data_IF_618375378023
#
_entry.id   IF_618375378023
#
_cell.length_a   1.000
_cell.length_b   1.000
_cell.length_c   1.000
_cell.angle_alpha   90.00
_cell.angle_beta   90.00
_cell.angle_gamma   90.00
#
_symmetry.space_group_name_H-M   'P 1'
#
loop_
_entity.id
_entity.type
_entity.pdbx_description
1 polymer ?
#
# COMPACT_ATOMS: atom_id res chain seq x y z
N UNK A 1 15.55 -13.68 5.22
CA UNK A 1 15.62 -12.31 5.51
C UNK A 1 14.68 -12.90 6.94
N UNK A 2 14.79 -12.03 7.55
CA UNK A 2 13.80 -11.89 9.15
C UNK A 2 12.94 -11.35 9.10
N UNK A 3 11.60 -11.23 9.58
CA UNK A 3 10.57 -10.75 10.12
C UNK A 3 10.97 -9.51 11.10
N UNK A 4 10.87 -8.54 10.83
CA UNK A 4 11.09 -7.20 11.84
C UNK A 4 10.21 -6.78 12.68
N UNK A 5 9.01 -6.75 11.85
CA UNK A 5 8.23 -5.71 12.39
C UNK A 5 6.61 -6.45 12.01
N UNK A 6 5.38 -6.03 12.51
CA UNK A 6 3.85 -6.15 11.48
C UNK A 6 3.57 -4.98 11.77
N UNK A 7 1.93 -4.89 10.66
CA UNK A 7 1.21 -4.33 10.83
C UNK A 7 -0.36 -5.10 11.16
N UNK A 8 -0.59 -4.54 11.65
CA UNK A 8 -2.22 -5.09 11.98
C UNK A 8 -3.19 -3.71 11.37
N UNK A 9 -4.15 -4.01 10.92
CA UNK A 9 -5.42 -3.59 10.26
C UNK A 9 -6.42 -3.89 11.60
N UNK A 10 -7.36 -2.67 12.37
CA UNK A 10 -8.35 -2.91 13.78
C UNK A 10 -9.68 -2.66 12.85
N UNK A 11 -10.53 -3.54 13.29
CA UNK A 11 -12.40 -3.11 12.44
C UNK A 11 -12.08 -1.68 12.13
N UNK A 12 -11.99 -1.22 13.15
CA UNK A 12 -12.08 0.31 13.31
C UNK A 12 -11.48 1.21 12.67
N UNK A 13 -10.81 0.76 11.81
CA UNK A 13 -9.56 1.02 10.54
C UNK A 13 -8.63 1.69 10.78
N UNK A 14 -8.14 1.32 12.40
CA UNK A 14 -7.07 1.58 12.89
C UNK A 14 -5.51 0.85 12.20
N UNK A 15 -4.30 1.51 11.32
CA UNK A 15 -3.38 0.23 10.74
C UNK A 15 -2.54 0.92 11.92
N UNK A 16 -2.14 -0.34 12.71
CA UNK A 16 -1.28 -0.15 14.05
C UNK A 16 0.35 -1.12 13.58
N UNK A 17 1.58 -0.33 14.27
CA UNK A 17 2.31 -1.20 13.76
C UNK A 17 3.16 -1.78 15.53
N UNK A 18 3.71 -3.13 15.28
CA UNK A 18 3.59 -3.84 16.28
C UNK A 18 5.27 -4.39 16.02
N UNK A 19 6.04 -4.39 17.35
CA UNK A 19 7.12 -5.13 16.89
C UNK A 19 7.28 -6.86 17.52
N UNK A 20 5.99 -7.05 18.19
CA UNK A 20 5.82 -8.23 18.01
C UNK A 20 4.46 -9.15 17.08
N UNK A 21 4.44 -10.18 16.86
CA UNK A 21 3.27 -10.57 15.78
C UNK A 21 2.28 -10.40 17.06
N UNK A 22 0.80 -10.21 16.07
CA UNK A 22 0.10 -9.96 16.75
C UNK A 22 -1.12 -11.07 16.61
N UNK A 23 -2.36 -11.06 17.14
CA UNK A 23 -3.21 -12.27 17.60
C UNK A 23 -4.12 -11.45 16.19
N UNK A 24 -3.49 -13.05 15.11
CA UNK A 24 -4.25 -12.57 13.46
C UNK A 24 -5.77 -12.99 13.46
N UNK A 25 -6.12 -13.99 14.70
CA UNK A 25 -7.43 -14.57 14.39
C UNK A 25 -8.52 -13.83 15.95
N UNK A 26 -8.38 -12.17 15.94
CA UNK A 26 -9.01 -11.85 16.92
C UNK A 26 -9.88 -11.18 16.08
N UNK A 27 -11.36 -11.26 16.65
CA UNK A 27 -12.63 -10.85 16.11
C UNK A 27 -12.19 -9.46 15.40
N UNK A 28 -11.31 -8.68 16.28
CA UNK A 28 -11.05 -7.35 16.04
C UNK A 28 -9.89 -6.58 15.38
N UNK A 29 -9.40 -7.53 14.48
CA UNK A 29 -8.48 -7.64 12.90
C UNK A 29 -8.45 -7.96 11.96
N UNK A 30 -8.60 -7.28 10.87
CA UNK A 30 -9.25 -7.61 9.43
C UNK A 30 -7.70 -8.06 8.88
N UNK A 31 -6.82 -7.73 9.25
CA UNK A 31 -5.84 -8.28 8.33
C UNK A 31 -4.29 -7.70 9.20
N UNK A 32 -3.43 -8.44 9.08
CA UNK A 32 -2.00 -8.24 9.36
C UNK A 32 -0.74 -8.59 8.20
N UNK A 33 0.49 -7.80 8.56
CA UNK A 33 1.22 -8.17 7.13
C UNK A 33 2.48 -8.09 8.45
N UNK A 34 3.41 -9.11 8.09
CA UNK A 34 4.83 -8.97 7.89
C UNK A 34 5.65 -8.27 7.08
N UNK A 35 6.54 -7.35 8.18
CA UNK A 35 7.36 -6.41 7.66
C UNK A 35 8.58 -7.18 7.60
N UNK A 36 9.41 -6.94 5.72
CA UNK A 36 10.70 -7.09 5.96
C UNK A 36 11.21 -5.99 5.60
N UNK A 37 12.16 -5.17 6.27
CA UNK A 37 12.36 -3.67 5.63
C UNK A 37 12.77 -3.89 4.08
N UNK A 38 13.97 -4.99 4.19
CA UNK A 38 14.70 -4.93 2.72
C UNK A 38 13.77 -4.72 1.62
N UNK A 39 12.49 -5.57 1.67
CA UNK A 39 11.06 -5.40 0.49
C UNK A 39 10.55 -4.78 0.88
N UNK A 40 10.76 -3.41 -0.12
CA UNK A 40 10.10 -2.21 -0.62
C UNK A 40 8.74 -2.35 -1.02
N UNK A 41 8.53 -3.95 -1.72
CA UNK A 41 7.10 -4.13 -2.75
C UNK A 41 6.19 -4.50 -1.06
N UNK A 42 6.73 -5.22 -0.01
CA UNK A 42 5.74 -4.90 1.51
C UNK A 42 5.30 -3.62 1.71
N UNK A 43 5.42 -2.58 1.75
CA UNK A 43 5.26 -1.55 2.16
C UNK A 43 3.59 -0.70 1.27
N UNK A 44 3.99 -0.86 -0.51
CA UNK A 44 3.49 -0.65 -1.50
C UNK A 44 1.59 -2.06 -0.99
N UNK A 45 2.35 -3.27 -0.44
CA UNK A 45 1.03 -4.36 -0.07
C UNK A 45 0.61 -3.69 1.17
N UNK A 46 0.89 -3.47 1.55
CA UNK A 46 0.56 -2.90 3.13
C UNK A 46 -0.71 -1.80 2.96
N UNK A 47 0.05 -0.72 2.24
CA UNK A 47 -0.67 0.32 1.91
C UNK A 47 -2.22 0.18 0.91
N UNK A 48 -1.53 -0.55 0.07
CA UNK A 48 -2.89 -1.16 -1.25
C UNK A 48 -4.02 -1.75 -0.40
N UNK A 49 -3.62 -2.93 0.13
CA UNK A 49 -4.75 -4.01 0.76
C UNK A 49 -5.34 -3.05 2.42
N UNK A 50 -4.51 -2.11 3.10
CA UNK A 50 -5.39 -1.51 4.40
C UNK A 50 -5.87 -0.55 3.94
N UNK A 51 -5.90 0.12 2.54
CA UNK A 51 -6.90 1.61 1.79
C UNK A 51 -7.83 0.54 1.56
N UNK A 52 -7.77 -0.65 1.01
CA UNK A 52 -9.16 -1.19 0.34
C UNK A 52 -10.23 -2.11 1.39
N UNK A 53 -9.24 -2.65 2.73
CA UNK A 53 -9.95 -3.28 4.08
C UNK A 53 -10.43 -1.48 4.47
N UNK A 54 -10.78 -0.38 4.24
CA UNK A 54 -11.05 0.48 5.04
C UNK A 54 -10.10 1.52 6.12
N UNK A 55 -8.90 1.01 5.94
CA UNK A 55 -7.62 2.07 6.99
C UNK A 55 -8.05 3.38 6.94
N UNK A 56 -7.61 4.58 8.00
CA UNK A 56 -7.93 5.84 8.08
C UNK A 56 -7.10 6.47 7.19
N UNK A 57 -7.99 7.59 6.52
CA UNK A 57 -7.06 8.14 5.78
C UNK A 57 -5.85 9.30 6.23
N UNK A 58 -6.13 9.74 7.14
CA UNK A 58 -4.91 10.54 7.99
C UNK A 58 -3.49 9.41 8.17
N UNK A 59 -4.06 8.15 8.63
CA UNK A 59 -2.93 7.36 8.80
C UNK A 59 -2.18 6.64 7.08
N UNK A 60 -3.13 6.44 6.08
CA UNK A 60 -2.93 6.41 4.96
C UNK A 60 -1.66 7.47 4.63
N UNK A 61 -1.71 8.72 4.62
CA UNK A 61 -1.34 9.72 4.03
C UNK A 61 0.08 9.92 4.77
N UNK A 62 0.35 9.54 6.33
CA UNK A 62 1.15 9.51 6.95
C UNK A 62 2.57 8.42 6.80
N UNK A 63 1.68 7.17 6.51
CA UNK A 63 2.30 6.46 5.71
C UNK A 63 3.02 6.12 4.47
N UNK A 64 2.26 6.51 3.76
CA UNK A 64 2.22 6.77 2.29
C UNK A 64 3.56 7.80 2.28
N UNK A 65 3.95 8.64 3.06
CA UNK A 65 4.61 9.55 2.96
C UNK A 65 6.25 9.18 3.54
N UNK A 66 6.27 8.89 4.68
CA UNK A 66 7.27 7.80 5.39
C UNK A 66 7.49 6.86 5.04
N UNK A 67 6.72 5.98 3.64
CA UNK A 67 7.73 5.13 3.22
C UNK A 67 7.93 4.96 1.38
N UNK A 68 7.71 6.67 1.38
CA UNK A 68 7.49 6.88 -0.39
C UNK A 68 6.40 6.02 -1.23
N UNK A 69 5.95 5.85 -0.83
CA UNK A 69 4.59 5.13 -1.56
C UNK A 69 3.73 6.33 -2.06
N UNK A 70 4.15 6.73 -3.36
CA UNK A 70 3.71 7.85 -3.85
C UNK A 70 3.58 7.96 -5.45
N UNK A 71 2.99 8.56 -6.50
CA UNK A 71 2.20 8.55 -7.62
C UNK A 71 3.66 8.25 -8.48
N UNK A 72 4.34 8.97 -7.65
CA UNK A 72 6.50 8.78 -8.76
C UNK A 72 7.04 7.33 -9.02
N UNK A 73 6.62 6.71 -7.65
CA UNK A 73 7.17 5.69 -7.23
C UNK A 73 6.17 4.55 -7.83
N UNK A 74 5.10 4.66 -8.16
CA UNK A 74 3.99 3.42 -8.76
C UNK A 74 4.33 2.95 -9.77
N UNK A 75 4.82 3.13 -11.17
CA UNK A 75 5.91 3.15 -11.96
C UNK A 75 6.68 1.61 -11.82
N UNK A 76 7.74 2.07 -10.90
CA UNK A 76 8.80 1.58 -10.29
C UNK A 76 7.76 0.02 -9.57
N UNK A 77 6.79 0.21 -8.64
CA UNK A 77 6.24 -0.82 -7.97
C UNK A 77 5.69 -1.71 -9.50
N UNK A 78 5.10 -1.43 -10.49
CA UNK A 78 4.32 -1.90 -10.92
C UNK A 78 5.35 -3.02 -11.89
N UNK A 79 6.58 -2.12 -12.42
CA UNK A 79 7.37 -3.49 -13.07
C UNK A 79 7.97 -3.98 -12.32
N UNK A 80 8.13 -4.62 -11.02
CA UNK A 80 8.52 -5.00 -10.21
C UNK A 80 7.70 -5.91 -9.47
N UNK A 81 6.36 -5.62 -10.29
CA UNK A 81 5.26 -6.77 -9.29
C UNK A 81 4.39 -7.65 -10.44
N UNK A 82 4.60 -8.83 -10.06
CA UNK A 82 4.15 -9.86 -10.86
C UNK A 82 3.01 -9.77 -11.00
N UNK A 83 2.17 -10.43 -12.47
CA UNK A 83 0.97 -10.29 -12.40
C UNK A 83 0.19 -11.19 -11.11
N UNK A 84 0.72 -12.02 -11.20
CA UNK A 84 -0.08 -13.02 -9.89
C UNK A 84 0.01 -12.54 -8.45
N UNK A 85 0.87 -11.41 -8.17
CA UNK A 85 0.38 -10.63 -6.67
C UNK A 85 -0.88 -9.94 -7.09
N UNK A 86 -1.11 -9.63 -8.47
CA UNK A 86 -2.34 -7.83 -8.39
C UNK A 86 -3.67 -8.92 -8.58
N UNK A 87 -3.73 -8.18 -6.89
CA UNK A 87 -5.27 -8.69 -6.37
C UNK A 87 -6.41 -8.19 -7.00
N UNK A 88 -7.70 -8.36 -6.60
CA UNK A 88 -8.72 -7.16 -6.71
C UNK A 88 -8.54 -6.27 -5.56
N UNK A 89 -8.13 -6.45 -4.22
CA UNK A 89 -8.07 -5.80 -3.06
C UNK A 89 -6.50 -4.27 -3.36
N UNK A 90 -5.52 -4.80 -4.08
CA UNK A 90 -4.61 -3.99 -4.03
C UNK A 90 -5.35 -3.32 -5.38
N UNK A 91 -6.19 -3.18 -6.11
CA UNK A 91 -6.47 -2.64 -7.19
C UNK A 91 -7.58 -1.52 -6.54
N UNK A 92 -8.27 -2.13 -5.97
CA UNK A 92 -9.47 -1.27 -4.95
C UNK A 92 -8.77 -0.22 -3.95
N UNK A 93 -7.49 -0.45 -3.43
CA UNK A 93 -6.59 -0.09 -2.46
C UNK A 93 -5.94 1.35 -3.55
N UNK A 94 -5.50 0.80 -4.68
CA UNK A 94 -4.74 1.70 -5.57
C UNK A 94 -6.07 2.99 -6.05
N UNK A 95 -7.05 2.55 -6.45
CA UNK A 95 -8.19 3.56 -6.71
C UNK A 95 -8.71 4.68 -5.40
N UNK A 96 -8.45 3.91 -4.36
CA UNK A 96 -8.90 5.05 -3.31
C UNK A 96 -7.11 5.44 -2.83
N UNK A 97 -6.62 5.21 -3.10
CA UNK A 97 -5.07 6.11 -2.99
C UNK A 97 -5.04 6.84 -3.39
N UNK A 98 -5.48 6.92 -4.91
CA UNK A 98 -5.58 7.66 -5.55
C UNK A 98 -6.49 8.69 -5.45
N UNK A 99 -7.78 8.47 -5.36
CA UNK A 99 -8.68 9.79 -5.07
C UNK A 99 -8.75 10.39 -3.91
N UNK A 100 -8.34 9.53 -2.97
CA UNK A 100 -9.07 9.94 -1.41
C UNK A 100 -7.21 10.70 -1.24
N UNK A 101 -6.28 9.96 -1.24
CA UNK A 101 -4.75 10.15 -0.55
C UNK A 101 -4.14 11.21 -1.33
N UNK A 102 -3.88 10.80 -2.80
CA UNK A 102 -3.17 11.89 -3.22
C UNK A 102 -3.83 12.86 -4.70
N UNK A 103 -5.40 12.93 -4.41
CA UNK A 103 -6.30 13.26 -5.03
C UNK A 103 -5.98 13.81 -6.29
N UNK A 104 -5.52 12.67 -7.00
CA UNK A 104 -4.94 12.13 -8.56
C UNK A 104 -6.24 11.13 -8.93
N UNK A 105 -6.82 12.09 -10.47
CA UNK A 105 -7.79 11.12 -11.21
C UNK A 105 -6.96 9.82 -11.12
N UNK A 106 -7.59 8.67 -11.51
CA UNK A 106 -6.96 7.71 -11.87
C UNK A 106 -6.43 7.53 -13.00
N UNK A 107 -7.20 7.84 -14.02
CA UNK A 107 -6.79 7.79 -15.78
C UNK A 107 -5.61 9.19 -15.76
N UNK A 108 -5.64 10.03 -14.77
CA UNK A 108 -4.60 11.09 -15.47
C UNK A 108 -3.07 10.68 -14.55
N UNK A 109 -3.77 9.63 -13.55
CA UNK A 109 -2.28 8.52 -12.44
C UNK A 109 -1.83 7.94 -13.80
N UNK A 110 -2.18 7.28 -14.70
CA UNK A 110 -1.70 6.23 -15.11
C UNK A 110 -0.88 6.93 -16.44
N UNK A 111 -1.79 8.16 -17.26
CA UNK A 111 -1.21 9.10 -18.69
C UNK A 111 0.28 9.43 -17.53
N UNK A 112 -0.10 9.90 -16.85
CA UNK A 112 1.28 10.88 -16.50
C UNK A 112 2.81 9.49 -15.99
N UNK A 113 1.98 8.57 -15.46
CA UNK A 113 3.29 7.36 -15.79
C UNK A 113 3.51 6.80 -17.16
N UNK A 114 2.90 6.92 -18.20
CA UNK A 114 2.86 6.46 -19.63
C UNK A 114 4.04 7.36 -20.41
N UNK A 115 3.57 8.77 -19.60
CA UNK A 115 4.48 9.97 -20.00
C UNK A 115 6.07 9.77 -19.40
N UNK A 116 5.91 9.31 -18.61
CA UNK A 116 6.83 9.17 -17.70
C UNK A 116 7.93 8.48 -18.04
N UNK A 117 7.54 6.92 -19.03
CA UNK A 117 8.05 6.00 -19.38
C UNK A 117 8.58 6.57 -20.95
N UNK A 118 7.77 7.67 -21.44
CA UNK A 118 8.23 7.77 -23.05
C UNK A 118 9.43 8.80 -22.78
N UNK A 119 10.01 9.47 -21.92
CA UNK A 119 10.81 10.27 -21.29
C UNK A 119 12.41 9.70 -21.21
N UNK A 120 12.31 8.79 -20.75
CA UNK A 120 13.58 7.42 -20.39
C UNK A 120 13.87 6.77 -21.68
N UNK A 121 13.28 7.04 -22.51
CA UNK A 121 13.94 6.27 -24.16
C UNK A 121 14.89 6.88 -25.15
#
# INVERSE_FOLDING_TARGET
MAIESWYYLHINGDLIHKRFEPEADSEFVKRVWSLVPSNRAIAWRVILEAAALGARLERLKELSKLWGVVPEDLANYMIHTREEEVNAERKDGLVRMAEEVWMIDLDKLFDNIAEGAKKNV
#
